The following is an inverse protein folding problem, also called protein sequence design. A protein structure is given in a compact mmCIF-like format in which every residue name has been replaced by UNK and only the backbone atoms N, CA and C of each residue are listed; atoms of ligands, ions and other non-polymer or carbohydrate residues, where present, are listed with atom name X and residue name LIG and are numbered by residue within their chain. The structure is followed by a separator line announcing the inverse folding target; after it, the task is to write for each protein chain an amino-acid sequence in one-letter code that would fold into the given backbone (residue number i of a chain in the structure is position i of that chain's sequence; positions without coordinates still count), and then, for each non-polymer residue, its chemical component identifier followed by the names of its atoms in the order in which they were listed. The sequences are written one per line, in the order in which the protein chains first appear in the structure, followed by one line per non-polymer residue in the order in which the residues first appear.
data_IF_488264272258
#
_entry.id   IF_488264272258
#
_cell.length_a   1.000
_cell.length_b   1.000
_cell.length_c   1.000
_cell.angle_alpha   90.00
_cell.angle_beta   90.00
_cell.angle_gamma   90.00
#
_symmetry.space_group_name_H-M   'P 1'
#
loop_
_entity.id
_entity.type
_entity.pdbx_description
1 polymer ?
#
# COMPACT_ATOMS: atom_id res chain seq x y z
N UNK A 1 -6.43 -6.94 10.58
CA UNK A 1 -6.28 -6.05 9.53
C UNK A 1 -5.62 -6.07 8.15
N UNK A 2 -6.26 -5.84 7.18
CA UNK A 2 -5.54 -6.08 5.52
C UNK A 2 -4.55 -4.59 5.42
N UNK A 3 -3.80 -5.00 4.50
CA UNK A 3 -2.68 -3.60 4.16
C UNK A 3 -3.68 -3.23 2.88
N UNK A 4 -3.24 -2.02 2.50
CA UNK A 4 -3.91 -1.72 0.66
C UNK A 4 -2.42 -1.21 0.26
N UNK A 5 -1.87 -1.65 -0.73
CA UNK A 5 -0.90 -1.05 -1.57
C UNK A 5 -1.21 0.42 -2.51
N UNK A 6 -0.49 0.98 -2.97
CA UNK A 6 -1.08 2.34 -3.94
C UNK A 6 -1.59 2.01 -4.68
N UNK A 7 -1.21 0.60 -5.20
CA UNK A 7 -2.43 0.48 -6.75
C UNK A 7 -3.92 -0.50 -6.13
N UNK A 8 -4.13 -0.69 -5.27
CA UNK A 8 -5.41 -0.92 -4.68
C UNK A 8 -5.74 0.28 -3.71
N UNK A 9 -5.38 1.01 -3.44
CA UNK A 9 -5.79 2.62 -3.19
C UNK A 9 -6.56 3.34 -4.11
N UNK A 10 -5.15 3.50 -5.43
CA UNK A 10 -5.87 4.05 -6.73
C UNK A 10 -7.29 3.34 -7.58
N UNK A 11 -7.34 1.81 -7.49
CA UNK A 11 -8.46 1.13 -8.06
C UNK A 11 -9.54 1.33 -7.24
N UNK A 12 -9.39 1.64 -5.87
CA UNK A 12 -10.28 1.46 -4.47
C UNK A 12 -11.16 3.17 -5.22
N UNK A 13 -10.67 4.10 -5.13
CA UNK A 13 -10.71 5.57 -5.36
C UNK A 13 -11.26 5.74 -7.13
N UNK A 14 -11.12 4.83 -7.99
CA UNK A 14 -11.80 4.86 -8.93
C UNK A 14 -13.06 4.03 -9.26
N UNK A 15 -13.53 3.35 -8.33
CA UNK A 15 -14.60 2.29 -8.42
C UNK A 15 -14.21 1.34 -8.93
N UNK A 16 -13.20 1.05 -9.13
CA UNK A 16 -12.54 -0.36 -9.64
C UNK A 16 -13.48 -1.65 -9.35
N UNK A 17 -14.84 -2.08 -9.83
CA UNK A 17 -15.29 -3.36 -9.87
C UNK A 17 -14.69 -4.92 -8.71
N UNK A 18 -13.29 -4.75 -9.50
CA UNK A 18 -12.63 -6.37 -9.28
C UNK A 18 -11.84 -5.74 -7.64
N UNK A 19 -11.56 -5.13 -7.51
CA UNK A 19 -11.07 -4.94 -6.10
C UNK A 19 -12.38 -4.92 -5.38
N UNK A 20 -13.23 -4.10 -5.75
CA UNK A 20 -14.48 -4.02 -4.98
C UNK A 20 -15.02 -5.47 -4.40
N UNK A 21 -15.13 -6.33 -5.71
CA UNK A 21 -15.53 -8.23 -5.01
C UNK A 21 -14.68 -8.61 -4.26
N UNK A 22 -13.15 -8.13 -3.89
CA UNK A 22 -11.99 -8.79 -3.26
C UNK A 22 -11.77 -7.88 -1.50
N UNK A 23 -12.79 -7.08 -1.90
CA UNK A 23 -13.10 -6.24 -0.52
C UNK A 23 -14.55 -6.80 -0.07
N UNK A 24 -15.42 -7.00 -0.44
CA UNK A 24 -17.06 -8.04 0.00
C UNK A 24 -16.85 -9.33 1.01
N UNK A 25 -15.23 -10.19 0.19
CA UNK A 25 -14.79 -11.44 0.73
C UNK A 25 -14.07 -11.67 1.07
N UNK A 26 -13.34 -10.43 1.59
CA UNK A 26 -12.20 -9.79 2.80
C UNK A 26 -12.65 -9.02 3.86
N UNK A 27 -13.46 -9.55 4.95
CA UNK A 27 -13.72 -8.74 6.12
C UNK A 27 -12.57 -8.41 7.06
N UNK A 28 -12.68 -7.08 7.18
CA UNK A 28 -12.02 -6.86 8.26
C UNK A 28 -11.27 -4.97 8.20
N UNK A 29 -10.66 -4.36 9.13
CA UNK A 29 -10.75 -3.32 8.68
C UNK A 29 -9.49 -3.17 7.76
N UNK A 30 -9.04 -1.93 6.99
CA UNK A 30 -8.26 -2.07 5.95
C UNK A 30 -7.00 -1.04 6.68
N UNK A 31 -6.11 -1.27 6.21
CA UNK A 31 -4.55 -0.62 6.44
C UNK A 31 -4.05 0.21 5.51
N UNK A 32 -3.55 1.16 5.64
CA UNK A 32 -2.87 2.17 4.43
C UNK A 32 -1.27 2.78 5.19
N UNK A 33 -0.33 3.26 4.31
CA UNK A 33 0.64 3.58 5.01
C UNK A 33 0.77 5.01 4.06
N UNK A 34 1.85 5.44 5.08
CA UNK A 34 1.64 6.86 5.03
C UNK A 34 2.94 6.79 3.37
N UNK A 35 3.52 5.84 3.07
CA UNK A 35 4.08 5.53 1.89
C UNK A 35 3.39 5.92 0.96
N UNK A 36 2.20 5.23 0.51
CA UNK A 36 0.91 5.47 -0.13
C UNK A 36 0.51 6.47 -0.55
N UNK A 37 0.25 7.02 0.77
CA UNK A 37 -0.44 9.02 0.79
C UNK A 37 0.79 9.77 0.09
N UNK A 38 2.08 9.69 0.11
CA UNK A 38 3.35 10.47 -0.52
C UNK A 38 3.02 9.88 -2.25
N UNK A 39 3.31 8.17 -2.12
CA UNK A 39 2.96 8.21 -3.60
C UNK A 39 1.79 9.00 -4.43
N UNK A 40 0.76 8.69 -3.72
CA UNK A 40 -0.56 9.96 -4.75
C UNK A 40 -0.55 10.99 -4.44
N UNK A 41 0.41 11.70 -3.57
CA UNK A 41 -0.04 13.28 -3.70
C UNK A 41 1.59 13.92 -4.70
N UNK A 42 2.55 12.83 -4.93
CA UNK A 42 3.01 13.39 -6.23
C UNK A 42 2.53 13.04 -6.98
N UNK A 43 1.40 12.56 -7.74
CA UNK A 43 0.59 12.80 -8.79
C UNK A 43 -0.55 14.10 -8.69
N UNK A 44 -0.65 14.84 -7.65
CA UNK A 44 -1.58 15.79 -7.34
C UNK A 44 -0.67 17.41 -7.87
N UNK A 45 -0.85 17.72 -8.49
CA UNK A 45 -0.53 19.32 -8.60
C UNK A 45 -1.86 19.88 -7.73
N UNK A 46 -2.18 20.37 -6.64
CA UNK A 46 -3.14 21.24 -6.19
C UNK A 46 -3.32 22.67 -6.57
N UNK A 47 -2.55 22.92 -7.37
CA UNK A 47 -2.84 24.58 -8.46
C UNK A 47 -4.16 24.46 -9.75
N UNK A 48 -4.27 22.51 -10.26
CA UNK A 48 -5.11 22.74 -10.92
C UNK A 48 -6.23 21.88 -10.11
N UNK A 49 -7.89 22.43 -10.07
CA UNK A 49 -8.80 22.52 -9.61
C UNK A 49 -9.14 20.59 -9.64
N UNK A 50 -9.32 20.32 -10.45
CA UNK A 50 -9.44 18.67 -10.39
C UNK A 50 -8.84 17.96 -10.03
N UNK A 51 -7.39 18.16 -9.71
CA UNK A 51 -6.43 18.21 -8.21
C UNK A 51 -6.57 18.11 -7.15
N UNK A 52 -7.07 18.84 -7.11
CA UNK A 52 -7.54 19.31 -5.46
C UNK A 52 -8.75 18.79 -5.51
N UNK A 53 -9.84 18.75 -6.11
CA UNK A 53 -11.23 17.60 -5.77
C UNK A 53 -10.77 15.91 -5.32
N UNK A 54 -9.87 15.22 -6.23
CA UNK A 54 -9.10 14.53 -6.12
C UNK A 54 -7.83 14.64 -4.59
N UNK A 55 -7.53 15.28 -4.55
CA UNK A 55 -6.86 15.44 -2.98
C UNK A 55 -7.79 15.12 -1.87
N UNK A 56 -9.08 15.40 -2.05
CA UNK A 56 -9.78 15.84 -1.05
C UNK A 56 -10.76 14.51 -0.60
N UNK A 57 -11.14 13.96 -1.99
CA UNK A 57 -11.11 12.37 -1.74
C UNK A 57 -10.29 11.53 -1.31
N UNK A 58 -8.89 11.73 -1.55
CA UNK A 58 -8.01 10.93 -1.07
C UNK A 58 -8.05 11.05 0.38
N UNK A 59 -8.11 12.44 0.68
CA UNK A 59 -7.90 12.70 2.29
C UNK A 59 -8.94 12.00 2.74
N UNK A 60 -9.97 12.14 2.42
CA UNK A 60 -11.51 11.71 2.99
C UNK A 60 -11.53 10.03 3.19
N UNK A 61 -10.70 9.34 2.22
CA UNK A 61 -10.13 7.82 2.10
C UNK A 61 -9.87 7.40 3.12
N UNK A 62 -8.60 8.13 3.06
CA UNK A 62 -7.43 7.88 3.76
C UNK A 62 -7.89 8.06 5.65
N UNK A 63 -8.26 9.10 6.26
CA UNK A 63 -9.67 9.29 7.40
C UNK A 63 -10.23 8.05 7.87
N UNK A 64 -10.80 7.40 7.04
CA UNK A 64 -11.52 6.43 7.24
C UNK A 64 -10.57 4.89 7.68
N UNK A 65 -9.42 4.74 7.22
CA UNK A 65 -8.28 3.77 7.22
C UNK A 65 -7.66 4.12 8.26
N UNK A 66 -7.10 3.09 9.08
CA UNK A 66 -5.58 3.09 9.48
C UNK A 66 -4.62 3.17 8.94
N UNK A 67 -3.70 3.76 9.24
CA UNK A 67 -2.51 4.44 8.37
C UNK A 67 -1.66 4.69 9.13
N UNK A 68 -0.78 3.95 8.65
CA UNK A 68 0.48 3.98 9.64
C UNK A 68 1.78 4.45 9.13
N UNK A 69 2.59 5.33 10.15
CA UNK A 69 3.45 6.39 9.18
C UNK A 69 4.97 5.11 9.67
N UNK A 70 5.85 5.81 8.93
CA UNK A 70 7.49 5.00 9.28
C UNK A 70 8.30 5.20 10.13
N UNK A 71 8.63 4.48 11.40
CA UNK A 71 9.55 5.27 12.04
C UNK A 71 10.92 4.47 11.81
N UNK A 72 11.97 4.46 12.60
CA UNK A 72 13.14 3.97 12.49
C UNK A 72 13.38 2.22 12.35
N UNK A 73 12.31 1.84 12.85
CA UNK A 73 11.72 0.33 13.09
C UNK A 73 11.22 0.06 11.32
N UNK A 74 10.45 0.39 11.20
CA UNK A 74 9.81 0.47 9.58
C UNK A 74 11.49 0.42 8.31
N UNK A 75 11.74 1.69 8.60
CA UNK A 75 13.06 1.35 7.99
C UNK A 75 13.84 0.61 7.87
N UNK A 76 14.38 0.39 9.00
CA UNK A 76 15.04 -1.04 9.26
C UNK A 76 14.39 -2.24 7.99
N UNK A 77 13.15 -2.48 8.69
CA UNK A 77 12.57 -3.65 8.11
C UNK A 77 12.72 -3.69 6.55
N UNK A 78 12.00 -2.24 5.96
CA UNK A 78 12.08 -1.93 4.82
C UNK A 78 13.17 -2.49 4.02
N UNK A 79 14.67 -1.80 5.01
CA UNK A 79 15.77 -2.07 3.97
C UNK A 79 16.30 -3.48 3.71
N UNK A 80 16.06 -4.34 4.89
CA UNK A 80 16.17 -6.30 5.02
C UNK A 80 15.31 -6.28 3.99
N UNK A 81 13.86 -6.60 3.68
CA UNK A 81 13.21 -6.80 2.95
C UNK A 81 13.86 -6.68 1.21
N UNK A 82 14.40 -5.34 0.94
CA UNK A 82 15.19 -4.95 -0.15
C UNK A 82 16.52 -5.73 -0.29
N UNK A 83 17.25 -5.84 0.47
CA UNK A 83 18.24 -6.63 0.43
C UNK A 83 18.38 -8.23 0.22
N UNK A 84 17.41 -8.93 0.82
CA UNK A 84 17.14 -10.06 1.18
C UNK A 84 16.31 -10.77 -0.74
N UNK A 85 15.82 -9.40 -1.03
CA UNK A 85 15.08 -10.06 -2.39
C UNK A 85 16.15 -9.48 -3.46
N UNK A 86 17.05 -8.73 -3.60
CA UNK A 86 18.31 -8.13 -4.39
C UNK A 86 19.20 -9.44 -4.46
N UNK A 87 19.59 -10.01 -3.35
CA UNK A 87 20.11 -11.32 -2.91
C UNK A 87 19.41 -12.36 -3.50
N UNK A 88 18.46 -12.72 -3.67
CA UNK A 88 17.53 -13.50 -4.01
C UNK A 88 17.23 -14.10 -5.26
N UNK A 89 17.55 -12.79 -6.36
CA UNK A 89 16.62 -12.70 -7.58
C UNK A 89 15.50 -11.86 -7.77
N UNK A 90 15.24 -10.93 -7.28
CA UNK A 90 13.87 -10.34 -7.32
C UNK A 90 13.98 -8.88 -6.67
N UNK A 91 15.04 -7.67 -6.82
CA UNK A 91 14.80 -6.38 -6.61
C UNK A 91 13.06 -6.26 -7.20
N UNK A 92 12.55 -5.74 -6.03
CA UNK A 92 11.43 -4.80 -6.20
C UNK A 92 11.42 -3.31 -5.96
N UNK A 93 10.78 -2.50 -6.18
CA UNK A 93 10.74 -0.78 -5.99
C UNK A 93 11.25 -0.87 -4.41
N UNK A 94 11.94 0.61 -4.21
CA UNK A 94 12.20 0.30 -2.87
C UNK A 94 10.84 1.32 -2.39
N UNK A 95 9.68 1.65 -2.81
CA UNK A 95 8.36 2.34 -2.20
C UNK A 95 7.75 0.77 -1.98
N UNK A 96 7.59 -0.04 -2.87
CA UNK A 96 7.17 -1.89 -2.35
C UNK A 96 7.38 -2.31 -0.85
N UNK A 97 8.91 -2.04 -1.09
CA UNK A 97 9.76 -2.54 -0.31
C UNK A 97 9.11 -1.88 1.33
N UNK A 98 8.91 -0.38 1.10
CA UNK A 98 8.76 0.63 2.45
C UNK A 98 7.06 0.42 2.96
N UNK A 99 6.26 0.00 1.99
CA UNK A 99 5.18 0.15 2.33
C UNK A 99 4.79 -1.56 2.90
N UNK A 100 5.63 -2.70 2.61
CA UNK A 100 5.40 -3.81 2.94
C UNK A 100 6.47 -3.66 4.93
N UNK A 101 7.02 -3.25 4.64
CA UNK A 101 8.06 -2.72 5.85
C UNK A 101 7.05 -2.52 6.67
N UNK A 102 6.55 -1.47 6.18
CA UNK A 102 5.81 -0.57 7.71
C UNK A 102 4.41 -1.54 7.92
N UNK A 103 3.94 -2.15 6.97
CA UNK A 103 2.75 -3.10 7.48
C UNK A 103 3.49 -4.39 8.28
N UNK A 104 4.32 -4.83 7.91
CA UNK A 104 5.07 -5.91 9.18
C UNK A 104 5.65 -5.62 9.93
N UNK A 105 6.12 -4.54 10.24
CA UNK A 105 6.39 -3.63 11.22
C UNK A 105 5.20 -3.89 12.17
N UNK A 106 3.89 -3.40 11.85
CA UNK A 106 2.75 -2.83 12.46
C UNK A 106 1.67 -4.59 12.79
N UNK A 107 2.76 -6.15 12.51
CA UNK A 107 2.00 -6.67 12.67
C UNK A 107 0.92 -6.79 11.48
N UNK A 108 0.77 -6.30 10.18
CA UNK A 108 -0.10 -6.51 9.40
C UNK A 108 0.86 -7.61 8.56
N UNK A 109 0.46 -9.27 7.91
CA UNK A 109 0.56 -9.95 7.28
C UNK A 109 -0.21 -10.56 6.23
N UNK A 110 -0.87 -9.74 5.44
CA UNK A 110 -2.23 -9.65 4.96
C UNK A 110 -2.17 -8.58 3.85
N UNK A 111 -1.87 -8.53 2.67
CA UNK A 111 -1.90 -6.99 1.65
C UNK A 111 -2.74 -7.67 0.24
N UNK A 112 -3.33 -6.62 -0.15
CA UNK A 112 -4.65 -6.61 -1.34
C UNK A 112 -3.69 -5.89 -2.22
N UNK A 113 -3.45 -6.10 -3.52
CA UNK A 113 -2.22 -5.53 -4.26
C UNK A 113 -2.79 -6.21 -6.00
N UNK A 114 -2.37 -5.38 -6.93
CA UNK A 114 -2.63 -5.36 -8.01
C UNK A 114 -1.58 -6.17 -8.39
N UNK A 115 0.11 -5.79 -7.77
CA UNK A 115 1.50 -5.75 -8.14
C UNK A 115 1.46 -7.05 -7.47
N UNK A 116 1.08 -8.42 -7.60
CA UNK A 116 0.67 -9.22 -7.09
C UNK A 116 2.69 -9.64 -7.42
N UNK A 117 3.03 -9.74 -8.53
CA UNK A 117 5.02 -10.39 -8.89
C UNK A 117 5.87 -9.35 -7.91
N UNK A 118 5.36 -8.21 -7.89
CA UNK A 118 6.01 -7.74 -6.33
C UNK A 118 5.97 -8.16 -4.76
N UNK A 119 4.96 -8.22 -4.20
CA UNK A 119 4.67 -8.53 -2.69
C UNK A 119 4.68 -10.08 -3.05
N UNK A 120 4.61 -10.72 -3.44
CA UNK A 120 4.35 -12.38 -2.90
C UNK A 120 5.79 -12.66 -2.94
N UNK A 121 7.24 -12.39 -3.58
CA UNK A 121 8.42 -12.56 -2.90
C UNK A 121 8.75 -12.30 -1.92
N UNK A 122 8.33 -11.33 -0.88
CA UNK A 122 8.49 -10.55 0.34
C UNK A 122 7.66 -12.02 1.45
N UNK A 123 8.79 -12.36 1.91
CA UNK A 123 8.42 -13.16 3.44
C UNK A 123 7.44 -12.72 4.41
N UNK A 124 6.89 -13.89 4.84
CA UNK A 124 5.51 -13.24 5.91
C UNK A 124 4.51 -12.29 5.40
N UNK A 125 4.26 -12.13 4.53
CA UNK A 125 3.37 -11.50 3.85
C UNK A 125 2.22 -12.42 2.84
N UNK A 126 1.44 -12.49 3.31
CA UNK A 126 0.08 -13.00 2.39
C UNK A 126 -0.19 -11.86 1.16
N UNK A 127 -0.30 -12.24 -0.10
CA UNK A 127 -1.22 -11.63 -1.02
C UNK A 127 -2.38 -11.48 -1.48
N UNK A 128 -3.14 -11.24 -1.55
CA UNK A 128 -4.86 -10.89 -2.08
C UNK A 128 -4.66 -10.32 -3.38
N UNK A 129 -4.93 -11.00 -4.16
CA UNK A 129 -4.62 -10.34 -6.28
C UNK A 129 -5.85 -10.29 -6.63
N UNK A 130 -6.34 -8.99 -7.58
CA UNK A 130 -7.61 -8.84 -8.22
C UNK A 130 -7.39 -8.25 -9.61
#
# INVERSE_FOLDING_TARGET
MIGLDTSAIIDILRGNASIKKVLEKNHGPLAATMMSYLELSFGLDTKNQRHKNEEDKCDAFFESLHVFNFDKTCCKKSAEIFWHLKEAEGAIEKNDCTIAGILLTNGITTIITKNEKHFKKIPHLKVITY
#
